data_IF_290501143132
#
_entry.id   IF_290501143132
#
_cell.length_a   1.000
_cell.length_b   1.000
_cell.length_c   1.000
_cell.angle_alpha   90.00
_cell.angle_beta   90.00
_cell.angle_gamma   90.00
#
_symmetry.space_group_name_H-M   'P 1'
#
loop_
_entity.id
_entity.type
_entity.pdbx_description
1 polymer ?
#
# COMPACT_ATOMS: atom_id res chain seq x y z
N UNK A 1 27.07 -28.02 -55.58
CA UNK A 1 25.84 -27.31 -56.17
C UNK A 1 24.95 -26.63 -54.97
N UNK A 2 24.36 -25.79 -55.10
CA UNK A 2 23.73 -25.41 -53.49
C UNK A 2 22.32 -25.33 -53.97
N UNK A 3 21.29 -25.92 -53.47
CA UNK A 3 19.83 -25.65 -53.99
C UNK A 3 19.46 -24.90 -53.51
N UNK A 4 18.57 -23.56 -54.21
CA UNK A 4 18.53 -22.38 -54.61
C UNK A 4 17.06 -22.76 -53.70
N UNK A 5 16.57 -22.44 -52.56
CA UNK A 5 15.45 -22.08 -52.04
C UNK A 5 14.04 -21.33 -53.22
N UNK A 6 13.00 -21.77 -53.77
CA UNK A 6 12.48 -21.78 -54.72
C UNK A 6 10.75 -20.89 -54.12
N UNK A 7 10.76 -21.10 -52.09
CA UNK A 7 9.97 -20.13 -51.46
C UNK A 7 10.72 -19.07 -50.98
N UNK A 8 11.67 -18.61 -51.63
CA UNK A 8 11.90 -17.19 -50.91
C UNK A 8 11.22 -15.81 -51.23
N UNK A 9 10.64 -15.71 -50.05
CA UNK A 9 9.68 -14.52 -50.11
C UNK A 9 10.27 -13.07 -50.92
N UNK A 10 9.88 -12.89 -51.53
CA UNK A 10 10.17 -11.08 -52.04
C UNK A 10 11.07 -10.45 -51.33
N UNK A 11 12.10 -9.96 -50.89
CA UNK A 11 12.87 -9.40 -50.14
C UNK A 11 12.22 -7.64 -50.83
N UNK A 12 11.84 -6.93 -50.18
CA UNK A 12 11.81 -5.44 -49.96
C UNK A 12 12.71 -4.76 -49.98
N UNK A 13 13.92 -4.74 -50.80
CA UNK A 13 14.33 -3.82 -50.13
C UNK A 13 14.48 -1.85 -50.17
N UNK A 14 13.86 -1.43 -48.82
CA UNK A 14 13.26 -0.60 -48.61
C UNK A 14 15.15 0.78 -48.53
N UNK A 15 14.92 1.14 -50.12
CA UNK A 15 16.46 1.90 -50.40
C UNK A 15 16.08 3.46 -49.60
N UNK A 16 16.36 4.02 -48.38
CA UNK A 16 16.68 5.41 -47.76
C UNK A 16 15.31 5.28 -47.25
N UNK A 17 15.55 4.40 -46.10
CA UNK A 17 15.33 4.76 -44.17
C UNK A 17 16.51 5.04 -44.01
N UNK A 18 16.88 6.14 -43.03
CA UNK A 18 17.86 6.22 -42.09
C UNK A 18 17.52 4.83 -40.99
N UNK A 19 18.80 3.89 -40.35
CA UNK A 19 18.38 2.82 -39.49
C UNK A 19 17.83 3.62 -38.30
N UNK A 20 17.00 4.09 -37.96
CA UNK A 20 16.04 4.41 -37.23
C UNK A 20 15.74 2.65 -36.65
N UNK A 21 16.48 2.42 -35.22
CA UNK A 21 16.61 0.45 -35.32
C UNK A 21 14.96 0.13 -35.58
N UNK A 22 14.26 -0.62 -36.67
CA UNK A 22 13.40 -1.30 -36.44
C UNK A 22 12.70 -1.58 -34.96
N UNK A 23 11.70 -0.89 -34.84
CA UNK A 23 11.51 -0.95 -33.36
C UNK A 23 11.03 -2.33 -32.80
N UNK A 24 12.01 -3.19 -32.17
CA UNK A 24 11.89 -4.63 -31.12
C UNK A 24 11.24 -4.83 -30.36
N UNK A 25 10.07 -3.54 -29.59
CA UNK A 25 9.17 -4.02 -28.33
C UNK A 25 8.46 -5.06 -29.18
N UNK A 26 8.39 -6.23 -27.75
CA UNK A 26 7.45 -6.89 -27.52
C UNK A 26 8.25 -8.71 -28.56
N UNK A 27 9.28 -7.99 -28.88
CA UNK A 27 10.00 -9.79 -29.33
C UNK A 27 10.19 -10.34 -28.01
N UNK A 28 9.68 -10.35 -27.45
CA UNK A 28 10.91 -11.43 -25.67
C UNK A 28 11.94 -11.57 -25.56
N UNK A 29 12.76 -12.59 -24.95
CA UNK A 29 13.81 -12.37 -24.37
C UNK A 29 14.98 -12.22 -25.03
N UNK A 30 14.92 -12.74 -26.46
CA UNK A 30 16.38 -12.73 -27.17
C UNK A 30 16.32 -11.25 -28.27
N UNK A 31 15.61 -9.96 -27.62
CA UNK A 31 16.14 -8.80 -28.42
C UNK A 31 16.79 -8.16 -27.56
N UNK A 32 17.47 -7.38 -28.84
CA UNK A 32 18.79 -6.23 -27.98
C UNK A 32 17.71 -5.18 -27.64
N UNK A 33 17.92 -4.68 -26.17
CA UNK A 33 17.32 -3.51 -25.41
C UNK A 33 17.63 -2.37 -26.21
N UNK A 34 17.01 -1.37 -26.94
CA UNK A 34 17.34 -0.52 -27.25
C UNK A 34 18.40 0.75 -26.10
N UNK A 35 19.10 1.57 -26.61
CA UNK A 35 19.57 2.70 -25.12
C UNK A 35 18.18 3.67 -25.01
N UNK A 36 17.97 4.11 -23.51
CA UNK A 36 17.06 4.74 -22.91
C UNK A 36 15.70 3.55 -22.57
N UNK A 37 15.68 2.33 -23.05
CA UNK A 37 14.68 1.46 -22.57
C UNK A 37 15.03 1.33 -20.72
N UNK A 38 16.38 0.79 -20.54
CA UNK A 38 17.02 0.70 -19.35
C UNK A 38 16.63 1.85 -18.14
N UNK A 39 16.38 1.45 -17.23
CA UNK A 39 16.18 2.27 -15.77
C UNK A 39 14.98 2.14 -14.96
N UNK A 40 15.54 2.82 -14.00
CA UNK A 40 14.35 2.33 -12.72
C UNK A 40 12.50 2.72 -13.24
N UNK A 41 12.50 2.08 -13.15
CA UNK A 41 10.61 2.44 -12.57
C UNK A 41 9.95 2.42 -11.45
N UNK A 42 9.63 3.57 -11.00
CA UNK A 42 8.56 4.21 -9.87
C UNK A 42 7.39 3.24 -10.31
N UNK A 43 6.79 3.50 -11.29
CA UNK A 43 5.02 2.76 -11.32
C UNK A 43 5.70 1.30 -11.20
N UNK A 44 6.64 0.32 -11.78
CA UNK A 44 6.09 -1.31 -11.51
C UNK A 44 6.92 -1.13 -9.86
N UNK A 45 7.78 -0.41 -9.30
CA UNK A 45 8.01 -0.47 -7.74
C UNK A 45 6.68 -0.57 -6.90
N UNK A 46 6.21 0.72 -6.74
CA UNK A 46 4.83 1.25 -6.26
C UNK A 46 3.63 0.47 -6.54
N UNK A 47 3.04 0.48 -7.87
CA UNK A 47 1.80 -0.36 -8.66
C UNK A 47 2.47 -1.10 -9.16
N UNK A 48 3.42 -2.43 -8.13
CA UNK A 48 4.01 -3.27 -8.97
C UNK A 48 2.22 -4.15 -9.45
N UNK A 49 1.60 -4.43 -9.15
CA UNK A 49 0.61 -5.23 -9.59
C UNK A 49 -0.15 -4.69 -10.88
N UNK A 50 -0.78 -3.79 -10.36
CA UNK A 50 -1.37 -2.56 -11.26
C UNK A 50 -0.66 -2.14 -13.14
N UNK A 51 0.90 -2.25 -12.91
CA UNK A 51 1.61 -1.83 -13.78
C UNK A 51 1.86 -3.21 -14.48
N UNK A 52 2.18 -4.35 -13.64
CA UNK A 52 2.49 -5.57 -14.54
C UNK A 52 1.52 -6.20 -15.10
N UNK A 53 0.16 -5.55 -15.07
CA UNK A 53 -1.10 -6.16 -15.65
C UNK A 53 -1.10 -5.46 -17.18
N UNK A 54 -1.14 -4.18 -17.25
CA UNK A 54 -0.99 -2.62 -18.43
C UNK A 54 0.21 -3.31 -18.61
N UNK A 55 1.58 -3.79 -18.58
CA UNK A 55 2.59 -4.24 -19.48
C UNK A 55 2.80 -5.68 -19.68
N UNK A 56 1.86 -6.73 -19.56
CA UNK A 56 1.80 -7.66 -19.75
C UNK A 56 2.90 -8.29 -19.15
N UNK A 57 3.63 -7.88 -17.94
CA UNK A 57 4.69 -8.84 -17.14
C UNK A 57 3.95 -9.24 -15.92
N UNK A 58 3.49 -10.59 -15.80
CA UNK A 58 2.96 -11.25 -15.53
C UNK A 58 4.07 -12.41 -14.42
N UNK A 59 5.08 -11.98 -14.34
CA UNK A 59 6.37 -12.34 -13.17
C UNK A 59 6.07 -10.88 -11.89
N UNK A 60 5.67 -10.18 -12.43
CA UNK A 60 5.12 -9.16 -10.97
C UNK A 60 3.97 -9.27 -10.24
N UNK A 61 3.32 -10.12 -10.65
CA UNK A 61 2.10 -10.25 -9.65
C UNK A 61 2.60 -11.17 -8.62
N UNK A 62 3.95 -11.41 -8.29
CA UNK A 62 4.47 -12.27 -7.61
C UNK A 62 4.72 -11.55 -6.25
N UNK A 63 4.66 -10.12 -6.84
CA UNK A 63 4.66 -8.87 -5.82
C UNK A 63 3.64 -8.62 -4.63
N UNK A 64 2.65 -9.34 -5.06
CA UNK A 64 1.47 -9.81 -4.39
C UNK A 64 1.54 -10.69 -2.82
N UNK A 65 3.05 -11.82 -2.97
CA UNK A 65 3.16 -12.46 -2.35
C UNK A 65 3.73 -12.33 -0.92
N UNK A 66 3.76 -12.09 0.59
CA UNK A 66 4.30 -11.41 1.40
C UNK A 66 5.94 -11.66 1.19
N UNK A 67 6.51 -10.85 2.24
CA UNK A 67 8.38 -10.88 1.87
C UNK A 67 9.12 -11.09 0.85
N UNK A 68 8.05 -12.30 -0.27
CA UNK A 68 8.73 -12.22 -1.57
C UNK A 68 8.50 -11.28 -2.45
N UNK A 69 7.41 -10.26 -1.77
CA UNK A 69 6.66 -9.42 -2.89
C UNK A 69 7.73 -8.15 -2.95
N UNK A 70 8.46 -8.16 -1.05
CA UNK A 70 9.16 -6.70 -1.05
C UNK A 70 10.48 -7.19 -1.99
N UNK A 71 11.07 -8.69 -1.59
CA UNK A 71 12.33 -8.11 -3.13
C UNK A 71 11.51 -8.36 -4.49
N UNK A 72 10.60 -8.56 -5.11
CA UNK A 72 9.88 -8.77 -6.38
C UNK A 72 9.60 -6.84 -6.25
N UNK A 73 9.32 -6.24 -5.48
CA UNK A 73 8.75 -5.40 -6.21
C UNK A 73 10.14 -4.16 -6.48
N UNK A 74 11.03 -4.38 -5.92
CA UNK A 74 12.65 -3.73 -6.11
C UNK A 74 13.24 -4.80 -7.46
N UNK A 75 13.13 -5.53 -8.16
CA UNK A 75 13.03 -6.56 -8.63
C UNK A 75 12.26 -5.87 -10.06
N UNK A 76 11.14 -5.44 -10.12
CA UNK A 76 10.41 -4.83 -11.20
C UNK A 76 10.85 -2.97 -10.65
N UNK A 77 11.36 -2.64 -9.75
CA UNK A 77 11.88 -1.23 -9.97
C UNK A 77 13.29 -1.28 -11.05
N UNK A 78 14.08 -1.97 -10.69
CA UNK A 78 15.04 -2.04 -11.78
C UNK A 78 15.04 -2.71 -13.41
N UNK A 79 14.07 -3.95 -13.36
CA UNK A 79 13.90 -4.16 -14.51
C UNK A 79 12.69 -4.52 -14.86
N UNK A 80 11.79 -3.69 -14.58
CA UNK A 80 10.18 -3.80 -15.02
C UNK A 80 10.09 -2.90 -16.36
N UNK A 81 10.87 -1.55 -16.58
CA UNK A 81 11.23 -1.09 -18.35
C UNK A 81 11.52 -2.34 -19.27
N UNK A 82 12.48 -2.95 -18.83
CA UNK A 82 13.08 -4.46 -19.84
C UNK A 82 12.39 -5.24 -20.06
N UNK A 83 11.70 -5.31 -18.75
CA UNK A 83 10.41 -6.60 -19.20
C UNK A 83 9.12 -6.04 -20.07
N UNK A 84 8.55 -4.57 -19.43
CA UNK A 84 7.81 -4.19 -20.57
C UNK A 84 7.76 -4.15 -21.90
N UNK A 85 9.07 -3.49 -21.92
CA UNK A 85 9.55 -3.85 -23.82
C UNK A 85 9.45 -4.87 -24.36
N UNK A 86 9.93 -5.57 -23.28
CA UNK A 86 10.09 -7.60 -24.21
C UNK A 86 8.94 -8.04 -24.21
N UNK A 87 7.83 -7.66 -23.62
CA UNK A 87 6.52 -8.47 -23.49
C UNK A 87 5.12 -7.66 -23.90
N UNK A 88 5.69 -6.35 -24.76
CA UNK A 88 4.15 -5.74 -25.01
C UNK A 88 5.05 -5.12 -26.54
N UNK A 89 3.99 -5.05 -27.45
CA UNK A 89 4.56 -4.11 -28.44
C UNK A 89 4.14 -2.41 -28.12
N UNK A 90 5.02 -1.80 -28.49
CA UNK A 90 5.06 0.03 -28.08
C UNK A 90 5.11 0.50 -29.73
N UNK A 91 4.54 1.54 -30.24
CA UNK A 91 4.91 2.28 -31.20
C UNK A 91 5.72 2.56 -31.48
N UNK A 92 6.64 3.66 -30.75
CA UNK A 92 8.06 3.87 -30.59
C UNK A 92 9.20 4.01 -29.18
N UNK A 93 9.84 4.04 -29.45
CA UNK A 93 10.83 4.35 -28.09
C UNK A 93 10.14 5.30 -27.37
N UNK A 94 9.79 6.67 -27.81
CA UNK A 94 9.73 7.75 -27.22
C UNK A 94 7.88 7.60 -26.97
N UNK A 95 7.01 6.67 -27.40
CA UNK A 95 5.95 6.39 -26.99
C UNK A 95 6.11 5.89 -25.32
N UNK A 96 7.09 4.40 -25.47
CA UNK A 96 7.14 3.46 -24.09
C UNK A 96 7.72 4.37 -23.14
N UNK A 97 8.65 5.51 -23.23
CA UNK A 97 9.28 6.21 -22.35
C UNK A 97 8.12 7.35 -22.19
N UNK A 98 7.36 8.14 -22.66
CA UNK A 98 6.31 8.78 -22.28
C UNK A 98 5.21 7.89 -21.58
N UNK A 99 5.14 7.09 -21.54
CA UNK A 99 4.20 6.36 -20.98
C UNK A 99 4.56 5.73 -19.70
N UNK A 100 5.91 5.44 -19.30
CA UNK A 100 6.95 5.00 -18.16
C UNK A 100 6.78 6.35 -17.29
N UNK A 101 7.26 7.25 -18.15
CA UNK A 101 7.58 8.85 -17.34
C UNK A 101 6.12 8.72 -16.79
N UNK A 102 4.76 8.63 -17.36
CA UNK A 102 3.47 8.98 -16.20
C UNK A 102 3.41 7.94 -15.08
N UNK A 103 3.71 6.86 -15.21
CA UNK A 103 3.50 5.40 -14.66
C UNK A 103 4.61 5.49 -13.25
N UNK A 104 5.63 6.34 -13.50
CA UNK A 104 6.58 6.99 -12.30
C UNK A 104 6.38 8.33 -11.45
N UNK A 105 5.27 8.84 -12.77
CA UNK A 105 5.08 10.34 -12.14
C UNK A 105 4.20 10.43 -10.92
N UNK A 106 2.96 9.28 -11.73
CA UNK A 106 1.98 9.44 -11.04
C UNK A 106 2.09 7.81 -9.67
N UNK A 107 3.06 7.17 -9.75
CA UNK A 107 3.48 6.29 -8.47
C UNK A 107 3.97 7.30 -7.34
N UNK A 108 4.87 8.16 -7.79
CA UNK A 108 5.70 8.87 -6.96
C UNK A 108 4.77 9.61 -6.62
N UNK A 109 3.79 10.34 -6.75
CA UNK A 109 2.74 11.50 -6.08
C UNK A 109 1.71 11.02 -5.35
N UNK A 110 1.61 10.26 -5.48
CA UNK A 110 0.46 8.67 -4.73
C UNK A 110 1.17 8.48 -3.73
N UNK A 111 2.10 7.90 -3.59
CA UNK A 111 2.91 7.39 -2.72
C UNK A 111 3.63 8.55 -1.69
N UNK A 112 4.06 9.86 -2.40
CA UNK A 112 4.38 10.97 -1.52
C UNK A 112 3.22 11.61 -0.25
N UNK A 113 2.26 11.67 -1.44
CA UNK A 113 1.10 11.84 -0.73
C UNK A 113 0.22 11.15 0.48
N UNK A 114 0.46 9.66 0.25
CA UNK A 114 -0.38 8.64 0.96
C UNK A 114 0.97 8.65 1.96
N UNK A 115 2.51 9.04 2.24
CA UNK A 115 2.79 8.83 3.42
C UNK A 115 2.90 10.07 4.06
N UNK A 116 2.38 11.29 3.91
CA UNK A 116 2.24 12.31 4.13
C UNK A 116 0.92 12.56 5.15
N UNK A 117 0.05 12.39 4.52
CA UNK A 117 -1.02 11.75 5.25
C UNK A 117 -0.73 11.17 6.65
N UNK A 118 0.09 10.27 6.20
CA UNK A 118 0.18 9.18 7.54
C UNK A 118 0.81 9.75 8.16
N UNK A 119 1.89 10.74 7.71
CA UNK A 119 2.85 11.34 9.15
C UNK A 119 1.86 12.19 9.79
N UNK A 120 0.87 13.35 8.99
CA UNK A 120 0.21 14.12 9.80
C UNK A 120 -0.79 13.13 10.64
N UNK A 121 -1.08 11.98 10.26
CA UNK A 121 -2.21 10.98 11.03
C UNK A 121 -1.25 10.72 12.39
N UNK A 122 -0.27 10.15 12.40
CA UNK A 122 0.65 9.77 13.04
C UNK A 122 0.59 10.55 14.39
N UNK A 123 0.86 12.31 14.23
CA UNK A 123 1.36 13.08 14.92
C UNK A 123 -0.11 13.30 15.40
N UNK A 124 -1.06 13.33 14.84
CA UNK A 124 -2.55 14.36 15.25
C UNK A 124 -3.39 13.39 16.03
N UNK A 125 -3.16 12.06 15.72
CA UNK A 125 -4.18 11.02 16.44
C UNK A 125 -3.64 11.17 18.00
N UNK A 126 -2.33 11.40 18.60
CA UNK A 126 -2.00 10.95 19.69
C UNK A 126 -2.36 12.27 20.22
N UNK A 127 -2.19 13.48 19.94
CA UNK A 127 -2.20 14.48 20.08
C UNK A 127 -3.87 14.80 20.57
N UNK A 128 -4.49 14.51 19.74
CA UNK A 128 -6.09 14.83 19.72
C UNK A 128 -6.39 13.98 20.69
N UNK A 129 -6.09 12.64 21.32
CA UNK A 129 -6.43 11.35 22.15
C UNK A 129 -6.31 12.23 23.51
N UNK A 130 -4.90 12.86 23.67
CA UNK A 130 -4.86 13.56 24.54
C UNK A 130 -5.50 14.56 24.82
N UNK A 131 -6.19 15.46 24.02
CA UNK A 131 -6.97 16.04 24.11
C UNK A 131 -8.61 16.05 24.72
N UNK A 132 -9.00 15.04 24.18
CA UNK A 132 -10.03 14.35 24.59
C UNK A 132 -10.42 13.86 26.02
N UNK A 133 -9.39 12.91 26.37
CA UNK A 133 -8.90 12.47 27.76
C UNK A 133 -9.09 13.87 28.60
N UNK A 134 -8.49 15.18 28.64
CA UNK A 134 -8.34 16.33 29.72
C UNK A 134 -9.58 16.64 29.27
N UNK A 135 -10.56 16.96 28.50
CA UNK A 135 -11.80 16.94 28.60
C UNK A 135 -12.35 16.24 28.97
N UNK A 136 -12.48 15.27 28.77
CA UNK A 136 -13.53 14.14 29.85
C UNK A 136 -12.97 14.19 31.52
N UNK A 137 -11.76 14.52 31.92
CA UNK A 137 -11.53 14.57 33.15
C UNK A 137 -11.51 15.72 33.37
N UNK A 138 -12.09 16.39 32.78
CA UNK A 138 -12.17 18.01 33.53
C UNK A 138 -13.85 18.04 34.13
N UNK A 139 -14.10 17.27 32.88
CA UNK A 139 -16.05 17.36 32.92
C UNK A 139 -16.76 16.43 34.35
N UNK A 140 -15.56 15.08 34.38
CA UNK A 140 -16.06 14.61 35.55
C UNK A 140 -15.29 15.18 36.66
N UNK A 141 -14.90 15.88 37.12
CA UNK A 141 -14.11 16.87 38.15
C UNK A 141 -15.42 17.81 38.41
N UNK A 142 -15.66 18.90 37.49
CA UNK A 142 -16.52 19.50 37.79
C UNK A 142 -17.86 19.01 37.83
N UNK A 143 -18.34 17.69 37.83
CA UNK A 143 -19.46 16.61 37.82
C UNK A 143 -19.52 16.15 39.73
N UNK A 144 -18.25 15.72 39.77
CA UNK A 144 -18.15 15.59 41.83
C UNK A 144 -17.93 16.28 41.87
N UNK A 145 -17.53 17.74 42.11
CA UNK A 145 -17.78 19.22 42.61
C UNK A 145 -18.91 19.29 43.22
N UNK A 146 -20.19 19.45 41.69
CA UNK A 146 -21.17 19.71 42.13
C UNK A 146 -22.19 18.07 43.00
N UNK A 147 -21.53 17.56 42.34
CA UNK A 147 -22.51 16.18 43.30
C UNK A 147 -21.92 16.02 44.43
N UNK A 148 -20.96 16.59 45.08
CA UNK A 148 -20.17 16.57 46.41
C UNK A 148 -20.95 17.83 47.28
N UNK A 149 -21.05 19.02 46.47
CA UNK A 149 -21.98 20.39 46.77
C UNK A 149 -23.18 19.29 47.21
N UNK A 150 -24.17 18.94 46.39
CA UNK A 150 -25.25 18.67 46.30
C UNK A 150 -25.41 17.10 47.66
N UNK A 151 -24.66 17.12 48.11
CA UNK A 151 -25.10 16.02 49.32
C UNK A 151 -25.04 17.08 50.25
N UNK A 152 -26.87 16.97 50.37
CA UNK A 152 -27.91 17.70 51.51
C UNK A 152 -27.40 16.80 53.20
N UNK A 153 -26.74 17.37 54.09
CA UNK A 153 -26.76 16.87 55.38
C UNK A 153 -27.87 15.97 55.64
N UNK A 154 -27.86 15.15 55.58
CA UNK A 154 -28.82 14.21 55.77
C UNK A 154 -29.09 14.03 57.68
N UNK A 155 -29.94 14.81 57.70
CA UNK A 155 -30.50 14.65 59.31
C UNK A 155 -30.50 14.05 59.85
N UNK A 156 -29.54 13.69 61.05
CA UNK A 156 -29.64 12.69 62.23
C UNK A 156 -30.28 11.67 62.28
N UNK A 157 -31.80 12.42 62.32
CA UNK A 157 -33.02 11.90 62.46
C UNK A 157 -33.61 10.68 61.67
N UNK A 158 -32.86 10.76 60.55
CA UNK A 158 -33.89 9.95 59.44
C UNK A 158 -32.69 9.09 59.42
N UNK A 159 -31.49 8.79 60.17
CA UNK A 159 -30.43 7.30 59.76
C UNK A 159 -30.98 6.38 60.97
N UNK A 160 -31.41 6.86 61.63
CA UNK A 160 -31.85 5.86 62.57
C UNK A 160 -33.56 5.09 62.08
N UNK A 161 -33.87 5.46 61.07
CA UNK A 161 -35.18 4.58 60.91
C UNK A 161 -34.98 3.34 59.30
N UNK A 162 -33.81 3.57 58.95
CA UNK A 162 -33.20 2.94 57.79
C UNK A 162 -32.48 1.67 57.31
N UNK A 163 -32.62 0.69 58.49
CA UNK A 163 -31.65 -0.50 58.16
C UNK A 163 -32.51 -1.67 58.68
N UNK A 164 -33.12 -2.25 57.48
CA UNK A 164 -33.75 -3.83 57.93
C UNK A 164 -32.35 -4.60 57.86
N UNK A 165 -32.31 -5.35 58.87
CA UNK A 165 -31.22 -6.77 59.28
C UNK A 165 -31.33 -7.48 57.84
N UNK A 166 -30.75 -7.37 57.17
CA UNK A 166 -30.11 -8.88 56.04
C UNK A 166 -28.79 -9.48 56.56
N UNK A 167 -29.93 -10.84 57.15
CA UNK A 167 -29.37 -11.57 57.33
C UNK A 167 -28.37 -12.51 56.40
N UNK A 168 -27.08 -11.89 56.94
CA UNK A 168 -25.82 -12.05 56.56
C UNK A 168 -25.78 -13.86 55.75
N UNK A 169 -26.07 -14.34 54.98
CA UNK A 169 -25.87 -15.36 55.02
C UNK A 169 -24.29 -15.91 55.04
N UNK A 170 -23.82 -17.39 55.32
CA UNK A 170 -22.33 -17.21 55.67
C UNK A 170 -21.90 -18.86 54.41
N UNK A 171 -20.94 -18.40 52.81
CA UNK A 171 -20.82 -19.38 52.50
C UNK A 171 -19.80 -20.52 52.97
N UNK A 172 -20.66 -21.43 52.72
CA UNK A 172 -19.88 -22.97 53.67
C UNK A 172 -18.96 -23.25 52.81
N UNK A 173 -17.50 -23.21 53.27
CA UNK A 173 -16.18 -23.61 52.78
C UNK A 173 -16.02 -24.85 52.87
N UNK A 174 -16.65 -26.03 52.13
CA UNK A 174 -16.24 -27.05 51.95
C UNK A 174 -16.39 -27.94 50.78
N UNK A 175 -15.36 -28.38 50.10
CA UNK A 175 -14.84 -29.47 50.00
C UNK A 175 -13.29 -28.86 49.92
N UNK A 176 -12.28 -29.36 50.33
CA UNK A 176 -11.01 -30.11 49.90
C UNK A 176 -10.81 -31.25 49.38
N UNK A 177 -10.62 -32.10 48.70
CA UNK A 177 -9.72 -33.03 48.55
C UNK A 177 -9.85 -33.92 47.42
N UNK A 178 -9.00 -34.29 46.39
CA UNK A 178 -8.84 -35.24 44.94
C UNK A 178 -8.99 -35.12 44.02
#
# INVERSE_FOLDING_TARGET
MTMENPYQPPRSVVSDVPVESENNSGGGSNIVLPDGVKGWSWGAFFWNWIWSIFNKTWIGLLALVPYVGFIFAFYLGFKGRELAWRNKRWESLEHFNRVQRSWSKWGLIIFVGVALLGIVAAIAIPAFQGYVIRARSGANHSFQRTAGRLRLPVPSALRASAAPEFKRWSPISSLRNN
#
